data_IF_219927074001
#
_entry.id   IF_219927074001
#
_cell.length_a   1.000
_cell.length_b   1.000
_cell.length_c   1.000
_cell.angle_alpha   90.00
_cell.angle_beta   90.00
_cell.angle_gamma   90.00
#
_symmetry.space_group_name_H-M   'P 1'
#
loop_
_entity.id
_entity.type
_entity.pdbx_description
1 polymer ?
#
# COMPACT_ATOMS: atom_id res chain seq x y z
N UNK A 1 19.72 3.72 -4.09
CA UNK A 1 19.33 4.02 -2.54
C UNK A 1 17.96 4.44 -2.31
N UNK A 2 17.68 3.88 -1.25
CA UNK A 2 15.78 4.52 -0.69
C UNK A 2 15.99 5.86 -1.09
N UNK A 3 14.77 6.55 -1.34
CA UNK A 3 14.88 8.02 -0.99
C UNK A 3 13.85 8.08 0.60
N UNK A 4 13.24 7.50 1.02
CA UNK A 4 12.62 7.28 2.38
C UNK A 4 12.84 6.07 3.19
N UNK A 5 13.30 6.60 4.28
CA UNK A 5 13.68 4.89 5.46
C UNK A 5 12.87 5.22 6.38
N UNK A 6 12.29 4.44 7.41
CA UNK A 6 11.99 4.08 8.68
C UNK A 6 12.55 2.69 9.35
N UNK A 7 13.21 3.28 10.34
CA UNK A 7 14.10 1.81 10.41
C UNK A 7 13.20 1.26 11.76
N UNK A 8 12.33 2.43 12.57
CA UNK A 8 11.93 2.14 13.93
C UNK A 8 12.63 1.72 15.15
N UNK A 9 14.25 2.56 14.71
CA UNK A 9 15.59 2.33 16.01
C UNK A 9 14.64 3.15 16.96
N UNK A 10 13.63 4.43 16.80
CA UNK A 10 13.58 5.35 17.84
C UNK A 10 12.93 4.90 18.72
N UNK A 11 12.52 5.29 20.43
CA UNK A 11 12.12 5.45 21.25
C UNK A 11 10.37 4.84 21.15
N UNK A 12 10.13 5.55 20.19
CA UNK A 12 8.36 6.25 19.46
C UNK A 12 8.50 6.53 17.92
N UNK A 13 7.54 6.28 17.24
CA UNK A 13 7.10 6.58 16.34
C UNK A 13 7.67 7.69 15.98
N UNK A 14 8.12 7.89 14.34
CA UNK A 14 8.21 8.85 14.23
C UNK A 14 7.46 10.26 13.76
N UNK A 15 7.71 11.46 13.57
CA UNK A 15 6.47 12.45 12.97
C UNK A 15 6.13 11.97 11.64
N UNK A 16 7.14 11.26 10.95
CA UNK A 16 6.67 11.24 9.51
C UNK A 16 5.15 10.16 9.70
N UNK A 17 5.00 9.69 10.34
CA UNK A 17 3.92 8.95 10.46
C UNK A 17 2.40 9.52 11.12
N UNK A 18 1.33 9.53 10.15
CA UNK A 18 0.26 10.12 10.73
C UNK A 18 -0.28 8.53 11.13
N UNK A 19 -0.50 8.61 12.51
CA UNK A 19 -1.35 6.95 13.39
C UNK A 19 -2.85 8.20 13.26
N UNK A 20 -3.92 6.68 12.79
CA UNK A 20 -5.25 6.84 12.66
C UNK A 20 -5.71 7.25 14.37
N UNK A 21 -7.16 7.88 14.61
CA UNK A 21 -7.65 7.47 15.25
C UNK A 21 -9.23 7.99 15.23
N UNK A 22 -10.19 7.13 14.83
CA UNK A 22 -11.25 6.84 14.44
C UNK A 22 -12.16 5.59 14.54
N UNK A 23 -13.13 5.86 13.28
CA UNK A 23 -13.95 4.31 13.22
C UNK A 23 -12.49 3.32 12.17
N UNK A 24 -12.87 2.53 12.74
CA UNK A 24 -11.84 1.21 12.27
C UNK A 24 -12.39 0.69 10.45
N UNK A 25 -12.05 -0.31 10.01
CA UNK A 25 -12.43 -0.72 8.36
C UNK A 25 -13.76 -1.29 8.15
N UNK A 26 -14.20 0.22 7.63
CA UNK A 26 -15.45 0.17 6.96
C UNK A 26 -16.50 0.59 8.15
N UNK A 27 -15.84 1.37 9.28
CA UNK A 27 -16.70 1.32 10.02
C UNK A 27 -16.52 0.71 11.80
N UNK A 28 -15.68 -0.44 10.83
CA UNK A 28 -15.95 -1.65 12.46
C UNK A 28 -14.70 -1.65 13.20
N UNK A 29 -14.97 -1.69 13.92
CA UNK A 29 -14.00 -1.58 15.15
C UNK A 29 -13.48 0.02 15.45
N UNK A 30 -12.12 0.54 15.86
CA UNK A 30 -11.83 1.81 16.17
C UNK A 30 -10.14 1.50 16.00
N UNK A 31 -9.86 2.51 15.19
CA UNK A 31 -7.90 2.79 14.96
C UNK A 31 -7.92 4.07 16.72
N UNK A 32 -6.68 3.16 17.41
CA UNK A 32 -6.59 4.05 18.17
C UNK A 32 -4.78 4.03 18.33
N UNK A 33 -4.27 5.37 18.33
CA UNK A 33 -2.97 5.42 18.43
C UNK A 33 -2.07 4.63 19.45
N UNK A 34 -3.14 4.08 20.80
CA UNK A 34 -2.70 3.08 21.82
C UNK A 34 -2.69 1.93 21.26
N UNK A 35 -2.75 1.19 20.05
CA UNK A 35 -2.93 0.45 19.24
C UNK A 35 -1.37 0.24 18.51
N UNK A 36 -0.40 1.58 18.77
CA UNK A 36 0.39 1.08 18.17
C UNK A 36 1.86 1.68 19.29
N UNK A 37 2.76 0.51 18.83
CA UNK A 37 4.40 1.21 19.83
C UNK A 37 5.46 0.32 19.12
N UNK A 38 6.67 1.06 19.57
CA UNK A 38 8.01 0.90 18.66
C UNK A 38 8.62 0.65 19.58
N UNK A 39 9.26 -0.39 19.73
CA UNK A 39 10.28 -0.90 20.64
C UNK A 39 11.57 -1.40 19.96
N UNK A 40 13.05 -1.83 20.32
CA UNK A 40 13.83 -2.43 20.38
C UNK A 40 13.96 -2.30 18.62
N UNK A 41 13.82 -1.57 17.26
CA UNK A 41 13.67 -1.56 16.27
C UNK A 41 12.46 -1.97 15.32
N UNK A 42 11.46 -2.23 16.47
CA UNK A 42 10.43 -2.99 15.80
C UNK A 42 9.08 -2.15 16.27
N UNK A 43 8.61 -2.16 14.70
CA UNK A 43 6.73 -1.78 14.90
C UNK A 43 5.88 -2.61 15.25
N UNK A 44 5.24 -2.45 16.36
CA UNK A 44 4.15 -3.48 16.52
C UNK A 44 3.00 -2.95 15.98
N UNK A 45 1.65 -3.21 15.79
CA UNK A 45 0.19 -3.39 15.72
C UNK A 45 -0.37 -4.20 16.77
N UNK A 46 -1.37 -3.86 17.33
CA UNK A 46 -2.20 -4.45 17.75
C UNK A 46 -3.48 -4.44 17.59
N UNK A 47 -3.84 -5.30 17.92
CA UNK A 47 -5.67 -5.74 17.42
C UNK A 47 -6.15 -6.32 18.81
N UNK A 48 -7.13 -5.84 20.00
CA UNK A 48 -7.96 -6.57 20.64
C UNK A 48 -9.25 -7.24 20.53
N UNK A 49 -9.72 -7.76 21.78
CA UNK A 49 -10.71 -8.61 21.29
C UNK A 49 -12.49 -7.61 20.78
N UNK A 50 -12.07 -5.96 21.01
CA UNK A 50 -13.22 -5.21 20.92
C UNK A 50 -13.00 -4.43 19.31
N UNK A 51 -12.06 -4.80 18.84
CA UNK A 51 -11.56 -4.53 17.39
C UNK A 51 -11.40 -3.23 17.25
N UNK A 52 -10.17 -2.56 18.33
CA UNK A 52 -9.27 -1.60 19.00
C UNK A 52 -8.33 -1.93 18.12
N UNK A 53 -7.82 -1.27 16.97
CA UNK A 53 -6.51 -1.60 16.17
C UNK A 53 -5.93 -0.24 16.21
N UNK A 54 -5.49 -0.28 15.30
CA UNK A 54 -4.06 0.68 14.01
C UNK A 54 -4.16 0.83 12.80
N UNK A 55 -4.17 1.79 12.52
CA UNK A 55 -3.58 1.84 10.91
C UNK A 55 -2.93 3.01 10.75
N UNK A 56 -1.84 3.23 10.15
CA UNK A 56 -0.99 4.48 9.90
C UNK A 56 -0.70 4.93 8.64
N UNK A 57 -0.80 6.46 8.18
CA UNK A 57 -0.41 6.60 7.21
C UNK A 57 1.21 7.19 6.92
N UNK A 58 1.84 7.21 5.76
CA UNK A 58 3.62 8.01 5.54
C UNK A 58 3.23 9.12 4.83
N UNK A 59 3.06 10.11 4.90
CA UNK A 59 2.45 11.04 4.18
C UNK A 59 4.00 11.85 3.93
N UNK A 60 4.22 12.55 2.63
CA UNK A 60 3.61 12.48 1.52
C UNK A 60 3.67 11.41 1.16
N UNK A 61 2.73 10.99 -0.21
CA UNK A 61 3.00 10.05 -1.05
C UNK A 61 3.96 10.67 -2.62
N UNK A 62 4.13 9.30 -3.28
CA UNK A 62 4.65 9.34 -3.92
C UNK A 62 4.21 8.61 -5.68
N UNK A 63 4.26 9.47 -6.54
CA UNK A 63 4.04 8.26 -7.81
C UNK A 63 5.05 7.80 -8.47
N UNK A 64 4.78 6.78 -8.76
CA UNK A 64 5.74 5.81 -9.17
C UNK A 64 6.88 4.90 -8.25
N UNK A 65 7.46 3.96 -8.49
CA UNK A 65 8.80 3.73 -7.30
C UNK A 65 8.58 2.17 -7.32
N UNK A 66 9.07 2.12 -6.00
CA UNK A 66 9.01 0.68 -5.24
C UNK A 66 8.80 1.12 -3.95
N UNK A 67 7.80 0.02 -3.01
CA UNK A 67 8.00 0.15 -1.62
C UNK A 67 7.78 -1.24 -1.15
N UNK A 68 9.03 -1.32 0.00
CA UNK A 68 9.48 -2.46 0.69
C UNK A 68 9.47 -2.70 2.02
N UNK A 69 8.64 -3.31 2.74
CA UNK A 69 8.39 -3.99 4.41
C UNK A 69 9.13 -5.03 4.63
N UNK A 70 9.52 -5.27 5.76
CA UNK A 70 10.12 -6.54 6.14
C UNK A 70 9.53 -6.74 7.12
N UNK A 71 8.48 -7.28 7.27
CA UNK A 71 7.21 -7.66 8.04
C UNK A 71 7.20 -8.79 8.65
N UNK A 72 6.70 -9.69 9.58
CA UNK A 72 5.95 -11.20 9.96
C UNK A 72 4.41 -10.67 10.82
N UNK A 73 3.84 -11.35 10.85
CA UNK A 73 2.55 -11.47 11.30
C UNK A 73 2.76 -12.40 11.98
N UNK A 74 2.26 -13.07 13.57
CA UNK A 74 1.85 -13.96 14.36
C UNK A 74 0.33 -14.59 13.68
N UNK A 75 0.45 -16.05 14.00
CA UNK A 75 -1.18 -16.59 13.74
C UNK A 75 -2.21 -15.45 13.98
N UNK A 76 -3.14 -15.15 13.89
CA UNK A 76 -4.41 -14.25 14.19
C UNK A 76 -5.64 -14.82 14.33
N UNK A 77 -6.36 -14.16 15.05
CA UNK A 77 -7.55 -13.81 15.07
C UNK A 77 -8.23 -14.56 13.33
N UNK A 78 -9.23 -14.54 13.30
CA UNK A 78 -9.86 -14.82 11.84
C UNK A 78 -10.34 -13.06 11.93
N UNK A 79 -10.75 -12.48 12.85
CA UNK A 79 -10.66 -11.09 12.91
C UNK A 79 -10.19 -10.15 12.28
N UNK A 80 -8.64 -10.75 11.85
CA UNK A 80 -7.39 -10.16 12.09
C UNK A 80 -6.55 -9.85 11.05
N UNK A 81 -6.95 -9.00 10.05
CA UNK A 81 -5.35 -8.89 8.30
C UNK A 81 -4.88 -8.10 8.61
N UNK A 82 -3.20 -8.58 8.16
CA UNK A 82 -2.20 -7.84 8.54
C UNK A 82 -2.09 -7.21 6.61
N UNK A 83 -2.00 -5.55 6.65
CA UNK A 83 -1.96 -4.65 5.61
C UNK A 83 -0.12 -4.25 5.21
N UNK A 84 0.09 -3.97 4.09
CA UNK A 84 0.40 -3.21 3.54
C UNK A 84 0.36 -2.88 2.27
N UNK A 85 0.05 -1.34 1.83
CA UNK A 85 -0.90 -0.92 1.11
C UNK A 85 -0.15 0.44 0.63
N UNK A 86 -0.74 0.83 -0.46
CA UNK A 86 0.01 2.29 -0.73
C UNK A 86 -1.93 2.51 -1.34
N UNK A 87 -1.95 4.25 -0.95
CA UNK A 87 -3.69 4.58 -0.87
C UNK A 87 -3.78 5.92 -1.39
N UNK A 88 -4.44 6.89 -2.12
CA UNK A 88 -4.03 7.74 -3.09
C UNK A 88 -3.81 9.59 -2.07
N UNK A 89 -3.45 9.52 -2.35
CA UNK A 89 -2.72 11.22 -1.41
C UNK A 89 -4.01 12.15 -1.57
N UNK A 90 -5.06 12.07 -2.49
CA UNK A 90 -6.05 12.49 -3.05
C UNK A 90 -6.98 12.29 -2.01
N UNK A 91 -7.36 11.25 -1.18
CA UNK A 91 -8.28 10.33 -0.31
C UNK A 91 -9.74 10.12 -1.15
N UNK A 92 -9.32 10.00 -2.27
CA UNK A 92 -10.57 10.16 -3.45
C UNK A 92 -10.85 8.46 -3.92
N UNK A 93 -10.90 7.59 -2.79
CA UNK A 93 -10.91 5.94 -3.46
C UNK A 93 -12.53 5.82 -3.49
N UNK A 94 -12.58 5.45 -4.28
CA UNK A 94 -12.30 3.92 -5.42
C UNK A 94 -11.43 4.61 -6.72
N UNK A 95 -11.53 6.13 -6.85
CA UNK A 95 -11.27 6.48 -7.97
C UNK A 95 -9.66 6.74 -7.92
N UNK A 96 -9.04 6.84 -6.55
CA UNK A 96 -7.32 7.37 -7.06
C UNK A 96 -6.90 5.65 -6.84
N UNK A 97 -7.96 4.64 -6.61
CA UNK A 97 -6.93 3.15 -6.93
C UNK A 97 -6.81 2.96 -5.17
N UNK A 98 -6.50 1.82 -5.30
CA UNK A 98 -5.33 1.24 -3.95
C UNK A 98 -4.72 -0.05 -4.69
N UNK A 99 -3.49 -0.25 -3.99
CA UNK A 99 -2.69 -1.16 -4.37
C UNK A 99 -2.22 -2.16 -3.02
N UNK A 100 -2.93 -2.79 -2.11
CA UNK A 100 -2.44 -3.41 -0.85
C UNK A 100 -1.54 -4.80 -1.44
N UNK A 101 -0.46 -4.89 -1.53
CA UNK A 101 0.92 -5.93 -2.01
C UNK A 101 1.20 -6.21 -0.78
N UNK A 102 0.88 -6.84 0.39
CA UNK A 102 0.79 -7.31 1.19
C UNK A 102 -0.53 -7.42 1.58
N UNK A 103 -1.74 -8.02 1.60
CA UNK A 103 -2.53 -8.49 2.61
C UNK A 103 -2.86 -10.18 3.11
N UNK A 104 -2.64 -10.21 3.88
CA UNK A 104 -2.62 -11.61 4.77
C UNK A 104 -4.53 -11.20 5.72
N UNK A 105 -5.04 -12.27 4.72
CA UNK A 105 -6.62 -12.42 5.38
C UNK A 105 -6.68 -13.97 5.79
N UNK A 106 -5.82 -14.46 5.48
CA UNK A 106 -5.49 -15.89 6.03
C UNK A 106 -4.93 -15.38 7.99
N UNK A 107 -5.75 -16.14 8.53
CA UNK A 107 -5.45 -15.84 9.95
C UNK A 107 -4.37 -16.90 10.66
N UNK A 108 -3.91 -18.03 10.18
CA UNK A 108 -2.96 -18.80 9.66
C UNK A 108 -1.23 -18.20 9.08
N UNK A 109 -1.81 -17.43 8.26
CA UNK A 109 -0.72 -16.82 7.88
C UNK A 109 0.34 -17.55 7.56
N UNK A 110 -0.19 -18.86 6.07
CA UNK A 110 0.24 -19.41 5.08
C UNK A 110 -0.24 -18.70 3.94
N UNK A 111 -1.17 -18.32 3.65
CA UNK A 111 -0.90 -17.11 2.16
C UNK A 111 -1.56 -15.67 2.47
N UNK A 112 -0.86 -15.10 1.30
CA UNK A 112 -1.17 -13.71 1.35
C UNK A 112 -1.55 -13.31 -0.17
N UNK A 113 -2.14 -12.22 -0.30
CA UNK A 113 -2.89 -11.58 -1.50
C UNK A 113 -2.60 -10.59 -1.84
N UNK A 114 -2.43 -10.12 -2.87
CA UNK A 114 -2.56 -8.73 -3.24
C UNK A 114 -3.54 -8.51 -4.30
N UNK A 115 -3.90 -6.79 -3.96
CA UNK A 115 -5.15 -6.51 -4.42
C UNK A 115 -4.76 -5.06 -5.05
N UNK A 116 -5.34 -5.23 -6.07
CA UNK A 116 -5.60 -3.71 -6.67
C UNK A 116 -6.98 -3.44 -7.27
N UNK A 117 -7.22 -2.45 -6.55
CA UNK A 117 -8.67 -1.66 -6.57
C UNK A 117 -8.41 -0.65 -7.96
N UNK A 118 -9.44 -0.21 -8.81
CA UNK A 118 -9.48 0.68 -9.62
C UNK A 118 -11.26 0.88 -10.15
N UNK A 119 -11.11 2.06 -10.53
CA UNK A 119 -12.59 2.88 -11.05
C UNK A 119 -13.09 3.05 -10.59
N UNK A 120 -14.48 3.57 -10.56
CA UNK A 120 -15.08 4.38 -10.21
C UNK A 120 -16.16 3.19 -9.03
N UNK A 121 -16.09 1.77 -10.00
CA UNK A 121 -17.07 0.95 -9.22
C UNK A 121 -16.33 -0.07 -8.34
N UNK A 122 -14.98 0.59 -7.91
CA UNK A 122 -14.41 -0.48 -6.80
C UNK A 122 -14.31 -1.59 -7.73
N UNK A 123 -13.63 -1.87 -8.88
CA UNK A 123 -13.15 -3.23 -9.35
C UNK A 123 -11.72 -3.59 -8.90
N UNK A 124 -11.53 -4.73 -9.09
CA UNK A 124 -10.16 -5.19 -8.54
C UNK A 124 -9.65 -6.27 -9.50
N UNK A 125 -8.49 -6.57 -9.45
CA UNK A 125 -7.93 -7.36 -9.88
C UNK A 125 -6.58 -8.08 -8.76
N UNK A 126 -6.72 -9.36 -8.82
CA UNK A 126 -5.69 -9.75 -7.15
C UNK A 126 -4.73 -11.22 -8.04
N UNK A 127 -3.77 -11.22 -6.94
CA UNK A 127 -3.18 -12.97 -7.09
C UNK A 127 -2.74 -13.25 -5.42
N UNK A 128 -2.61 -14.22 -5.46
CA UNK A 128 -1.99 -15.05 -3.55
C UNK A 128 -0.77 -15.94 -4.33
N UNK A 129 0.05 -15.78 -2.83
CA UNK A 129 1.35 -16.66 -2.99
C UNK A 129 1.19 -17.23 -1.28
N UNK A 130 1.17 -18.64 -1.66
CA UNK A 130 1.40 -19.55 -0.66
C UNK A 130 2.73 -19.55 0.02
N UNK A 131 2.91 -18.72 1.66
CA UNK A 131 4.09 -18.15 1.97
C UNK A 131 4.09 -18.60 3.65
N UNK A 132 4.83 -19.00 4.60
CA UNK A 132 5.03 -18.95 6.02
C UNK A 132 4.91 -17.14 6.49
N UNK A 133 3.72 -16.92 5.97
CA UNK A 133 4.64 -15.00 6.82
C UNK A 133 4.05 -15.11 8.34
N UNK A 134 4.47 -15.45 9.45
CA UNK A 134 4.52 -16.30 10.69
C UNK A 134 6.42 -15.87 10.99
N UNK A 135 7.18 -15.81 9.64
CA UNK A 135 8.19 -15.55 9.68
C UNK A 135 8.63 -13.88 8.79
N UNK A 136 9.92 -13.33 9.33
CA UNK A 136 10.43 -12.48 8.42
C UNK A 136 10.46 -12.32 6.78
N UNK A 137 9.51 -11.47 6.18
CA UNK A 137 9.46 -11.53 4.68
C UNK A 137 9.65 -10.58 4.16
N UNK A 138 10.29 -9.95 3.30
CA UNK A 138 10.46 -8.59 2.56
C UNK A 138 9.63 -8.61 1.77
N UNK A 139 8.50 -7.78 1.77
CA UNK A 139 7.35 -7.69 0.86
C UNK A 139 7.43 -6.35 0.14
N UNK A 140 7.34 -6.04 -1.13
CA UNK A 140 7.01 -5.11 -2.18
C UNK A 140 6.38 -4.95 -3.31
N UNK A 141 5.96 -3.94 -3.60
CA UNK A 141 5.76 -3.26 -4.51
C UNK A 141 6.15 -2.47 -5.37
N UNK A 142 6.31 -2.61 -6.87
CA UNK A 142 7.30 -1.74 -7.87
C UNK A 142 5.96 -1.47 -8.67
N UNK A 143 5.64 -0.24 -8.66
CA UNK A 143 4.58 0.53 -9.80
C UNK A 143 5.62 1.93 -10.45
N UNK A 144 5.14 1.52 -11.90
CA UNK A 144 5.60 1.97 -12.74
C UNK A 144 4.59 2.34 -13.71
N UNK A 145 4.83 3.45 -14.54
CA UNK A 145 4.08 4.09 -15.43
C UNK A 145 2.97 2.59 -16.22
N UNK A 146 4.00 1.82 -16.94
CA UNK A 146 3.76 0.59 -17.73
C UNK A 146 2.97 -0.84 -16.68
N UNK A 147 3.60 -0.62 -15.23
CA UNK A 147 2.96 -2.11 -14.75
C UNK A 147 3.25 -1.78 -13.32
N UNK A 148 2.10 -2.76 -12.45
CA UNK A 148 2.47 -2.99 -10.94
C UNK A 148 3.10 -4.32 -10.86
N UNK A 149 4.20 -4.42 -10.09
CA UNK A 149 4.18 -5.84 -9.91
C UNK A 149 4.61 -6.15 -8.33
N UNK A 150 4.46 -7.40 -7.62
CA UNK A 150 4.52 -7.66 -6.32
C UNK A 150 5.59 -8.69 -6.15
N UNK A 151 6.46 -9.01 -5.15
CA UNK A 151 7.19 -9.32 -4.91
C UNK A 151 7.50 -9.48 -2.97
N UNK A 152 8.05 -10.70 -3.15
CA UNK A 152 8.25 -11.44 -1.65
C UNK A 152 9.83 -11.87 -1.61
N UNK A 153 10.55 -11.72 -0.75
CA UNK A 153 12.18 -12.00 -0.59
C UNK A 153 12.86 -11.38 -1.65
N UNK A 154 12.54 -10.58 -2.58
CA UNK A 154 12.80 -10.01 -4.03
C UNK A 154 12.15 -11.00 -5.20
N UNK A 155 11.78 -11.79 -4.56
CA UNK A 155 11.54 -12.77 -6.23
C UNK A 155 9.57 -12.17 -6.44
N UNK A 156 9.09 -12.02 -7.75
CA UNK A 156 8.57 -11.59 -8.30
C UNK A 156 7.26 -12.61 -8.31
N UNK A 157 6.11 -12.59 -7.71
CA UNK A 157 5.25 -13.50 -7.93
C UNK A 157 3.60 -13.00 -8.34
N UNK A 158 3.11 -11.47 -8.62
CA UNK A 158 2.29 -11.52 -9.56
C UNK A 158 2.67 -9.99 -10.44
N UNK A 159 2.08 -9.83 -11.28
CA UNK A 159 2.51 -8.73 -12.61
C UNK A 159 1.05 -8.31 -12.78
N UNK A 160 0.66 -6.90 -12.88
CA UNK A 160 -0.25 -6.82 -14.56
C UNK A 160 0.62 -5.34 -15.01
N UNK A 161 0.47 -6.24 -16.21
CA UNK A 161 0.80 -4.80 -17.86
C UNK A 161 -0.49 -3.82 -18.20
N UNK A 162 -1.51 -3.47 -17.59
CA UNK A 162 -2.60 -3.01 -17.87
C UNK A 162 -2.39 -1.74 -17.18
N UNK A 163 -1.94 -0.79 -18.16
CA UNK A 163 -1.88 0.44 -17.39
C UNK A 163 -3.32 1.05 -17.63
N UNK A 164 -4.51 0.64 -18.17
CA UNK A 164 -5.74 1.21 -17.98
C UNK A 164 -6.46 1.28 -16.26
N UNK A 165 -6.06 0.10 -15.86
CA UNK A 165 -6.12 -0.06 -14.25
C UNK A 165 -5.19 0.67 -13.29
N UNK A 166 -3.99 0.92 -13.63
CA UNK A 166 -2.96 1.62 -12.47
C UNK A 166 -3.50 2.82 -11.60
N UNK A 167 -3.12 3.30 -10.72
CA UNK A 167 -3.75 4.18 -10.29
C UNK A 167 -2.87 5.66 -10.63
N UNK A 168 -4.11 6.76 -10.79
CA UNK A 168 -4.12 7.79 -11.81
C UNK A 168 -2.71 9.13 -10.89
N UNK A 169 -3.24 8.98 -9.83
CA UNK A 169 -2.02 10.43 -9.06
C UNK A 169 -1.54 9.26 -7.72
N UNK A 170 -0.66 10.12 -6.78
CA UNK A 170 0.64 9.78 -6.20
C UNK A 170 -0.18 9.40 -4.88
N UNK A 171 0.47 8.30 -4.57
CA UNK A 171 0.21 6.99 -3.32
C UNK A 171 0.95 7.35 -2.38
N UNK A 172 0.33 7.15 -0.98
CA UNK A 172 1.55 7.12 0.18
C UNK A 172 1.32 5.57 0.79
N UNK A 173 2.44 5.04 1.29
CA UNK A 173 2.25 3.54 2.20
C UNK A 173 1.43 3.73 3.37
N UNK A 174 0.41 2.78 3.63
CA UNK A 174 -0.33 2.73 4.56
C UNK A 174 0.15 0.75 5.83
N UNK A 175 0.74 1.11 6.77
CA UNK A 175 0.56 0.41 7.77
C UNK A 175 -0.74 -0.34 8.44
N UNK A 176 -1.26 -1.54 8.64
CA UNK A 176 -2.66 -1.80 9.00
C UNK A 176 -3.21 -3.48 9.53
N UNK A 177 -3.38 -3.37 10.50
CA UNK A 177 -3.79 -4.24 10.97
C UNK A 177 -5.50 -4.15 11.15
N UNK A 178 -6.13 -4.63 10.10
CA UNK A 178 -7.88 -4.38 10.22
C UNK A 178 -8.63 -5.53 10.56
N UNK A 179 -9.63 -4.95 11.28
CA UNK A 179 -10.83 -5.80 11.72
C UNK A 179 -11.92 -6.27 10.94
N UNK A 180 -11.96 -7.65 10.60
CA UNK A 180 -13.08 -7.89 10.32
C UNK A 180 -13.71 -9.01 11.43
N UNK A 181 -14.76 -8.48 11.81
CA UNK A 181 -15.46 -9.07 12.71
C UNK A 181 -15.86 -10.76 12.24
N UNK A 182 -15.77 -11.71 12.45
CA UNK A 182 -16.07 -13.04 11.69
C UNK A 182 -16.76 -13.92 12.91
N UNK A 183 -17.55 -12.72 14.03
CA UNK A 183 -18.05 -13.52 14.79
C UNK A 183 -17.81 -14.32 15.82
N UNK A 184 -18.24 -14.36 17.24
CA UNK A 184 -17.55 -15.46 17.90
C UNK A 184 -16.28 -14.49 19.03
N UNK A 185 -15.49 -15.29 20.02
CA UNK A 185 -14.60 -14.57 20.90
C UNK A 185 -13.29 -14.09 20.60
N UNK A 186 -13.14 -12.77 20.27
CA UNK A 186 -11.98 -12.18 19.53
C UNK A 186 -10.65 -12.63 20.25
N UNK A 187 -9.69 -13.13 19.81
CA UNK A 187 -8.52 -13.24 20.29
C UNK A 187 -7.63 -11.74 19.46
N UNK A 188 -6.46 -11.17 20.91
CA UNK A 188 -5.31 -10.33 20.23
C UNK A 188 -4.76 -10.88 19.39
N UNK A 189 -4.41 -9.89 18.60
CA UNK A 189 -3.63 -9.74 16.88
C UNK A 189 -2.42 -9.14 16.78
N UNK A 190 -1.43 -9.48 16.22
CA UNK A 190 -0.01 -8.48 16.33
C UNK A 190 0.08 -8.96 14.59
N UNK A 191 0.63 -7.61 14.20
CA UNK A 191 1.81 -7.63 13.37
C UNK A 191 2.82 -6.80 13.63
N UNK A 192 4.30 -7.43 12.84
CA UNK A 192 5.42 -6.60 13.16
C UNK A 192 5.90 -6.16 12.40
N UNK A 193 6.61 -4.87 12.07
CA UNK A 193 7.22 -4.41 11.15
C UNK A 193 9.08 -4.01 11.40
N UNK A 194 9.83 -4.45 10.71
CA UNK A 194 11.05 -4.20 11.42
C UNK A 194 11.53 -2.90 10.39
N UNK A 195 11.13 -2.90 9.89
CA UNK A 195 11.56 -0.96 8.52
C UNK A 195 10.95 -1.47 7.36
N UNK A 196 10.55 -0.26 6.82
CA UNK A 196 9.97 0.21 5.71
C UNK A 196 10.67 1.16 4.80
N UNK A 197 10.80 0.89 3.60
CA UNK A 197 11.95 1.85 2.50
C UNK A 197 10.44 2.34 1.12
N UNK A 198 11.43 3.29 0.79
CA UNK A 198 10.54 4.08 -0.28
C UNK A 198 11.78 4.22 -1.61
N UNK A 199 11.60 4.18 -2.28
CA UNK A 199 12.14 4.22 -3.88
C UNK A 199 11.86 4.55 -4.96
N UNK A 200 12.71 6.05 -5.59
CA UNK A 200 12.06 6.54 -6.91
C UNK A 200 12.57 5.29 -7.89
N UNK A 201 11.86 5.77 -9.16
CA UNK A 201 12.15 4.88 -10.32
C UNK A 201 13.33 5.42 -10.40
N UNK A 202 14.54 4.51 -10.91
CA UNK A 202 15.97 5.01 -12.11
C UNK A 202 15.65 5.99 -13.15
N UNK A 203 16.01 6.89 -13.95
CA UNK A 203 15.82 7.47 -14.75
C UNK A 203 15.77 6.37 -16.16
N UNK A 204 16.56 5.76 -16.11
CA UNK A 204 16.19 4.65 -16.95
C UNK A 204 15.32 3.38 -16.77
N UNK A 205 14.48 3.20 -15.74
CA UNK A 205 13.49 2.97 -15.55
C UNK A 205 12.04 4.16 -16.39
N UNK A 206 12.01 4.55 -15.71
CA UNK A 206 11.22 5.62 -16.51
C UNK A 206 11.35 5.96 -17.86
N UNK A 207 12.63 6.32 -18.88
CA UNK A 207 12.77 6.50 -19.95
C UNK A 207 12.53 4.66 -20.91
N UNK A 208 12.81 3.82 -20.65
CA UNK A 208 12.63 2.36 -21.71
C UNK A 208 11.08 1.82 -21.13
N UNK A 209 10.48 2.77 -19.56
CA UNK A 209 8.88 2.39 -19.99
C UNK A 209 7.79 3.44 -20.76
N UNK A 210 8.67 5.07 -20.72
CA UNK A 210 7.78 5.66 -21.62
C UNK A 210 8.47 5.43 -23.26
N UNK A 211 9.81 4.82 -23.29
CA UNK A 211 9.47 4.05 -25.18
C UNK A 211 8.77 3.19 -25.19
N UNK A 212 8.57 1.73 -24.46
CA UNK A 212 7.60 0.78 -24.88
C UNK A 212 6.35 1.42 -24.43
N UNK A 213 5.82 2.42 -23.81
CA UNK A 213 4.65 2.77 -23.90
C UNK A 213 4.18 3.47 -25.42
N UNK A 214 5.01 4.48 -25.94
CA UNK A 214 5.36 4.99 -27.28
C UNK A 214 5.71 4.07 -28.26
N UNK A 215 6.32 2.48 -27.96
CA UNK A 215 6.10 1.62 -29.07
C UNK A 215 4.91 0.91 -29.26
N UNK A 216 4.24 0.74 -28.33
CA UNK A 216 2.64 -0.09 -28.19
C UNK A 216 1.75 0.64 -28.57
N UNK A 217 1.87 2.30 -28.36
CA UNK A 217 0.51 3.43 -28.54
C UNK A 217 0.54 3.61 -30.17
N UNK A 218 1.91 3.45 -31.06
CA UNK A 218 2.42 3.48 -32.65
C UNK A 218 2.05 2.39 -33.28
N UNK A 219 2.15 1.04 -32.56
CA UNK A 219 1.36 -0.25 -32.98
C UNK A 219 0.20 -0.05 -33.16
N UNK A 220 -0.89 0.27 -31.94
CA UNK A 220 -2.31 0.52 -32.12
C UNK A 220 -3.02 1.55 -32.33
N UNK A 221 -2.18 2.72 -32.60
CA UNK A 221 -2.94 3.40 -33.83
C UNK A 221 -2.17 4.81 -34.03
N UNK A 222 -1.86 4.95 -35.56
CA UNK A 222 -0.67 6.04 -36.26
C UNK A 222 -1.02 7.05 -35.87
N UNK A 223 -0.38 7.40 -34.46
CA UNK A 223 -0.33 8.87 -33.90
C UNK A 223 1.31 9.27 -34.28
N UNK A 224 1.97 10.70 -34.77
CA UNK A 224 2.78 10.87 -34.82
C UNK A 224 3.93 10.90 -33.74
N UNK A 225 4.92 10.71 -33.62
CA UNK A 225 6.30 10.37 -32.36
C UNK A 225 6.18 12.06 -32.02
N UNK A 226 6.38 13.10 -32.52
CA UNK A 226 6.77 14.14 -32.47
C UNK A 226 5.22 14.99 -31.48
N UNK A 227 4.35 14.36 -31.48
CA UNK A 227 3.10 14.81 -30.30
C UNK A 227 3.21 14.40 -29.05
N UNK A 228 3.85 13.00 -28.58
CA UNK A 228 4.14 12.22 -27.71
C UNK A 228 5.16 13.17 -27.25
N UNK A 229 6.53 13.01 -27.66
CA UNK A 229 6.94 14.24 -26.08
C UNK A 229 7.19 15.34 -25.84
N UNK A 230 6.01 15.75 -26.21
CA UNK A 230 5.47 17.36 -25.57
C UNK A 230 4.59 16.95 -24.26
N UNK A 231 4.20 15.75 -24.07
CA UNK A 231 3.19 15.46 -23.10
C UNK A 231 3.90 15.08 -21.37
N UNK A 232 5.03 14.53 -21.99
CA UNK A 232 6.29 14.14 -20.72
C UNK A 232 7.41 15.30 -20.01
N UNK A 233 7.25 16.58 -20.88
CA UNK A 233 7.69 17.66 -19.92
C UNK A 233 6.93 18.45 -19.49
N UNK A 234 5.45 18.40 -19.29
CA UNK A 234 4.98 18.96 -18.68
C UNK A 234 4.37 19.08 -16.85
N UNK A 235 4.82 16.99 -16.91
CA UNK A 235 4.62 16.47 -15.42
C UNK A 235 5.67 16.71 -14.38
N UNK A 236 6.10 17.50 -14.31
CA UNK A 236 7.14 17.62 -12.71
C UNK A 236 6.44 18.91 -12.24
N UNK A 237 5.83 18.28 -10.77
CA UNK A 237 5.37 19.25 -10.08
C UNK A 237 5.94 20.29 -9.07
N UNK A 238 6.03 20.97 -9.29
CA UNK A 238 6.21 22.49 -8.43
C UNK A 238 4.99 22.51 -7.44
N UNK A 239 5.64 22.69 -6.20
CA UNK A 239 5.07 22.94 -4.65
C UNK A 239 4.08 23.55 -4.10
N UNK A 240 3.31 23.07 -3.30
CA UNK A 240 2.37 24.30 -2.56
C UNK A 240 1.42 23.37 -1.66
N UNK A 241 1.38 23.66 -0.32
CA UNK A 241 0.95 22.89 0.52
C UNK A 241 -0.68 23.63 1.24
N UNK A 242 -1.32 22.97 1.78
CA UNK A 242 -2.75 23.09 2.25
C UNK A 242 -3.07 22.01 3.10
N UNK A 243 -3.39 21.70 4.50
CA UNK A 243 -3.83 20.49 4.70
C UNK A 243 -5.24 21.11 5.10
N UNK A 244 -5.88 19.73 5.61
CA UNK A 244 -7.28 19.73 6.38
C UNK A 244 -7.40 17.86 6.98
N UNK A 245 -8.02 17.83 8.09
CA UNK A 245 -8.48 16.58 8.78
C UNK A 245 -9.00 16.09 8.44
N UNK A 246 -9.19 14.53 8.80
CA UNK A 246 -10.12 13.47 7.65
C UNK A 246 -11.36 13.01 8.63
N UNK A 247 -12.23 12.76 8.18
CA UNK A 247 -13.34 12.32 8.66
C UNK A 247 -13.54 10.81 7.59
N UNK A 248 -13.46 10.07 8.56
CA UNK A 248 -13.88 8.55 7.98
C UNK A 248 -15.09 8.64 7.21
N UNK A 249 -15.51 8.19 6.17
CA UNK A 249 -16.77 8.32 5.74
C UNK A 249 -16.57 6.45 5.04
N UNK A 250 -18.45 5.70 5.18
CA UNK A 250 -18.03 4.29 5.80
C UNK A 250 -18.41 3.66 3.70
N UNK A 251 -18.29 2.70 3.74
CA UNK A 251 -18.63 1.59 2.90
C UNK A 251 -19.83 1.35 2.14
N UNK A 252 -20.40 1.50 1.36
CA UNK A 252 -21.32 0.91 0.15
C UNK A 252 -22.03 -0.64 0.97
N UNK A 253 -23.19 -0.60 1.00
CA UNK A 253 -24.07 -1.87 1.92
C UNK A 253 -24.18 -2.94 0.78
N UNK A 254 -23.56 -4.29 0.91
CA UNK A 254 -23.97 -5.12 -0.16
C UNK A 254 -25.77 -5.03 -0.12
#
# INVERSE_FOLDING_TARGET
MPNRVDEFDGTSLSQAWEVYDGPGHAGNGRRTPDAVSVENGILTITGDSHGNTAGMAWNPGQKYGRWEGRVRAPASDPSYNALLLLWPDAEDFPVGGEIDFMEMMDHTRQETHVFLHYGASNSQVSGSVTIDATRWHNWAVEWTPTHVAAFVDGNEWWRTTDTSILPPGPMHLCIQLDWFPSGGSVQESTMHVDWVKQYSLSPQELTEDATADIGNAVREGGADPATIQRRVTDGLPGGGTGGLVPHAVPAPRG
#
